data_IF_818668894628
#
_entry.id   IF_818668894628
#
_cell.length_a   1.000
_cell.length_b   1.000
_cell.length_c   1.000
_cell.angle_alpha   90.00
_cell.angle_beta   90.00
_cell.angle_gamma   90.00
#
_symmetry.space_group_name_H-M   'P 1'
#
loop_
_entity.id
_entity.type
_entity.pdbx_description
1 polymer ?
#
# COMPACT_ATOMS: atom_id res chain seq x y z
N UNK A 1 -4.29 12.35 -14.40
CA UNK A 1 -4.18 11.55 -13.51
C UNK A 1 -5.14 10.59 -13.69
N UNK A 2 -6.03 9.12 -13.80
CA UNK A 2 -6.91 8.17 -14.08
C UNK A 2 -7.12 7.50 -12.70
N UNK A 3 -8.06 7.32 -12.02
CA UNK A 3 -8.37 6.34 -11.29
C UNK A 3 -8.84 5.02 -11.96
N UNK A 4 -8.72 3.44 -11.43
CA UNK A 4 -9.25 2.91 -11.53
C UNK A 4 -9.63 2.20 -10.30
N UNK A 5 -11.22 1.36 -10.52
CA UNK A 5 -12.05 0.58 -9.75
C UNK A 5 -11.26 -1.00 -9.66
N UNK A 6 -11.03 -1.10 -8.62
CA UNK A 6 -11.24 -2.60 -8.38
C UNK A 6 -12.03 -3.81 -8.08
N UNK A 7 -11.57 -4.75 -7.23
CA UNK A 7 -12.78 -5.77 -7.49
C UNK A 7 -13.33 -5.87 -5.19
N UNK A 8 -12.24 -5.28 -4.98
CA UNK A 8 -12.43 -4.47 -3.79
C UNK A 8 -12.91 -3.55 -3.66
N UNK A 9 -14.43 -3.37 -2.79
CA UNK A 9 -15.07 -1.64 -2.85
C UNK A 9 -14.30 -1.35 -2.33
N UNK A 10 -14.08 0.25 -2.88
CA UNK A 10 -13.52 1.57 -2.17
C UNK A 10 -11.68 1.89 -2.19
N UNK A 11 -11.29 0.52 -2.68
CA UNK A 11 -10.08 0.37 -3.26
C UNK A 11 -9.72 0.89 -4.52
N UNK A 12 -9.01 2.18 -4.90
CA UNK A 12 -8.53 2.55 -5.84
C UNK A 12 -7.32 2.44 -5.89
N UNK A 13 -7.39 1.88 -7.63
CA UNK A 13 -5.88 2.29 -8.43
C UNK A 13 -5.53 3.25 -8.76
N UNK A 14 -4.56 4.66 -9.10
CA UNK A 14 -4.78 5.89 -9.28
C UNK A 14 -3.30 5.15 -10.37
N UNK A 15 -3.44 6.07 -12.00
CA UNK A 15 -2.57 5.28 -12.89
C UNK A 15 -2.00 6.95 -12.92
N UNK A 16 -0.86 7.56 -12.89
CA UNK A 16 0.17 8.54 -13.01
C UNK A 16 -0.09 8.82 -14.20
N UNK A 17 0.28 10.09 -14.16
CA UNK A 17 1.16 10.37 -15.84
C UNK A 17 2.60 11.25 -15.17
N UNK A 18 3.26 11.14 -16.04
CA UNK A 18 4.95 11.12 -15.88
C UNK A 18 5.40 11.96 -17.28
N UNK A 19 5.55 13.11 -16.97
CA UNK A 19 6.19 13.69 -18.29
C UNK A 19 8.16 14.20 -18.16
N UNK A 20 8.61 13.59 -18.92
CA UNK A 20 9.99 13.02 -19.36
C UNK A 20 10.64 14.43 -20.13
N UNK A 21 11.49 14.88 -20.10
CA UNK A 21 12.69 16.01 -20.61
C UNK A 21 13.85 15.61 -20.38
N UNK A 22 14.80 16.67 -21.01
CA UNK A 22 16.30 16.23 -20.93
C UNK A 22 16.65 16.37 -19.29
N UNK A 23 15.98 17.13 -18.18
CA UNK A 23 16.46 17.41 -17.04
C UNK A 23 16.30 15.96 -15.98
N UNK A 24 15.00 14.76 -16.96
CA UNK A 24 14.57 13.94 -15.89
C UNK A 24 12.93 13.75 -16.26
N UNK A 25 12.44 13.97 -15.39
CA UNK A 25 10.75 13.70 -15.04
C UNK A 25 10.04 14.31 -13.95
N UNK A 26 8.73 14.95 -14.66
CA UNK A 26 7.89 15.59 -13.29
C UNK A 26 6.92 14.47 -13.79
N UNK A 27 6.45 14.30 -12.11
CA UNK A 27 5.22 13.44 -12.01
C UNK A 27 4.46 13.75 -11.07
N UNK A 28 3.10 13.83 -11.08
CA UNK A 28 1.67 14.36 -10.70
C UNK A 28 1.61 13.33 -9.77
N UNK A 29 2.08 12.87 -8.28
CA UNK A 29 1.49 11.77 -7.68
C UNK A 29 0.52 11.42 -6.66
N UNK A 30 -0.38 12.96 -6.58
CA UNK A 30 -1.63 12.73 -6.11
C UNK A 30 -2.18 14.29 -6.09
N UNK A 31 -3.78 13.89 -5.94
CA UNK A 31 -4.40 15.16 -5.96
C UNK A 31 -5.75 14.91 -5.36
N UNK A 32 -6.15 16.01 -4.38
CA UNK A 32 -6.96 15.79 -3.29
C UNK A 32 -8.58 15.77 -3.87
N UNK A 33 -8.92 16.08 -5.00
CA UNK A 33 -10.07 15.54 -5.10
C UNK A 33 -10.63 14.57 -5.62
N UNK A 34 -9.24 13.62 -6.10
CA UNK A 34 -9.52 12.26 -6.61
C UNK A 34 -9.82 11.52 -5.53
N UNK A 35 -10.03 12.19 -4.16
CA UNK A 35 -9.86 10.95 -2.41
C UNK A 35 -11.10 11.77 -1.69
N UNK A 36 -12.06 12.54 -2.24
CA UNK A 36 -12.85 13.69 -1.64
C UNK A 36 -12.58 13.69 -0.34
N UNK A 37 -12.49 12.50 0.41
CA UNK A 37 -13.04 12.58 1.77
C UNK A 37 -12.06 12.22 3.30
N UNK A 38 -11.20 12.02 2.70
CA UNK A 38 -9.98 11.81 3.32
C UNK A 38 -8.65 12.39 3.14
N UNK A 39 -8.70 13.73 4.01
CA UNK A 39 -7.44 14.47 3.79
C UNK A 39 -6.40 13.85 4.32
N UNK A 40 -4.79 14.25 3.85
CA UNK A 40 -3.75 13.63 4.45
C UNK A 40 -3.45 14.66 5.31
N UNK A 41 -3.54 13.83 7.17
CA UNK A 41 -2.86 14.00 7.88
C UNK A 41 -1.22 14.16 7.69
N UNK A 42 -0.47 13.25 8.00
CA UNK A 42 0.73 13.58 7.75
C UNK A 42 1.31 12.69 6.93
N UNK A 43 2.67 12.61 6.22
CA UNK A 43 3.47 11.96 4.96
C UNK A 43 4.90 10.76 5.97
N UNK A 44 4.67 9.50 5.36
CA UNK A 44 5.77 9.53 5.49
C UNK A 44 6.53 8.28 4.51
N UNK A 45 7.47 7.86 4.12
CA UNK A 45 8.47 7.24 3.98
C UNK A 45 9.29 5.78 4.64
N UNK A 46 9.35 5.12 3.52
CA UNK A 46 10.03 3.22 3.83
C UNK A 46 10.80 3.15 2.89
N UNK A 47 11.94 2.69 3.33
CA UNK A 47 13.35 2.35 2.50
C UNK A 47 13.29 0.90 2.93
N UNK A 48 13.70 -0.05 1.58
CA UNK A 48 13.53 -1.44 2.12
C UNK A 48 14.02 -1.95 0.85
N UNK A 49 14.91 -3.25 0.91
CA UNK A 49 15.84 -3.76 0.07
C UNK A 49 14.93 -5.29 -0.53
N UNK A 50 15.19 -5.69 -1.02
CA UNK A 50 14.86 -7.01 -2.11
C UNK A 50 14.41 -7.73 -0.97
N UNK A 51 12.92 -8.28 -1.24
CA UNK A 51 12.56 -9.44 -0.15
C UNK A 51 12.55 -8.87 1.02
N UNK A 52 12.51 -7.71 1.53
CA UNK A 52 12.18 -7.34 2.65
C UNK A 52 10.25 -7.22 2.48
N UNK A 53 9.75 -8.21 3.59
CA UNK A 53 8.38 -8.04 3.45
C UNK A 53 7.82 -7.35 4.80
N UNK A 54 7.05 -5.60 4.57
CA UNK A 54 6.82 -5.22 5.64
C UNK A 54 5.05 -5.61 5.84
N UNK A 55 4.33 -6.24 6.78
CA UNK A 55 2.95 -6.21 7.22
C UNK A 55 2.48 -7.21 7.34
N UNK A 56 1.40 -7.79 7.37
CA UNK A 56 0.26 -7.03 7.16
C UNK A 56 -0.44 -6.17 8.13
N UNK A 57 -0.51 -4.80 8.34
CA UNK A 57 -0.68 -3.71 9.46
C UNK A 57 -1.93 -3.51 9.01
N UNK A 58 -3.20 -3.28 10.18
CA UNK A 58 -4.19 -2.25 10.28
C UNK A 58 -4.28 -1.60 11.72
N UNK A 59 -4.69 -0.51 11.54
CA UNK A 59 -5.14 0.24 13.11
C UNK A 59 -7.09 -0.14 13.26
N UNK A 60 -7.26 -1.11 14.25
CA UNK A 60 -8.22 -1.19 14.91
C UNK A 60 -9.46 -0.62 15.31
N UNK A 61 -8.41 0.87 16.04
CA UNK A 61 -9.16 2.14 16.56
C UNK A 61 -8.05 2.89 15.55
N UNK A 62 -9.01 3.81 15.69
CA UNK A 62 -8.50 5.54 14.77
C UNK A 62 -8.01 4.97 13.28
N UNK A 63 -8.89 4.25 13.07
CA UNK A 63 -8.48 3.50 11.49
C UNK A 63 -7.57 4.77 10.07
N UNK A 64 -6.89 4.05 9.63
CA UNK A 64 -6.21 5.19 8.45
C UNK A 64 -6.72 4.47 7.24
N UNK A 65 -7.41 5.76 6.64
CA UNK A 65 -6.65 5.00 5.28
C UNK A 65 -5.37 5.86 4.36
N UNK A 66 -5.08 5.15 3.49
CA UNK A 66 -3.40 5.65 2.97
C UNK A 66 -3.69 5.52 1.86
N UNK A 67 -2.61 6.60 1.63
CA UNK A 67 -2.56 6.60 -0.25
C UNK A 67 -0.93 6.19 0.18
N UNK A 68 -0.08 4.86 -1.31
CA UNK A 68 0.80 4.49 -1.01
C UNK A 68 1.27 4.55 -2.74
N UNK A 69 2.24 5.29 -2.54
CA UNK A 69 3.53 5.48 -4.12
C UNK A 69 5.02 5.14 -3.87
N UNK A 70 5.29 4.49 -5.09
CA UNK A 70 6.62 4.01 -4.58
C UNK A 70 7.87 5.37 -5.74
N UNK A 71 8.50 5.79 -4.83
CA UNK A 71 9.08 6.81 -5.80
C UNK A 71 10.32 6.17 -6.28
N UNK A 72 11.23 4.87 -5.44
CA UNK A 72 11.89 4.38 -6.42
C UNK A 72 11.58 2.67 -6.34
N UNK A 73 12.06 1.96 -7.21
CA UNK A 73 12.29 0.77 -7.29
C UNK A 73 11.12 0.06 -7.35
N UNK A 74 10.87 -1.25 -6.88
CA UNK A 74 9.60 -1.83 -7.14
C UNK A 74 8.95 -2.43 -5.93
N UNK A 75 7.76 -2.45 -5.71
CA UNK A 75 7.23 -3.59 -4.67
C UNK A 75 5.68 -4.25 -5.32
N UNK A 76 5.59 -5.67 -4.70
CA UNK A 76 3.83 -6.09 -4.74
C UNK A 76 3.34 -5.60 -3.25
N UNK A 77 2.47 -4.66 -3.69
CA UNK A 77 1.56 -4.46 -3.10
C UNK A 77 0.57 -5.31 -2.51
N UNK A 78 -0.39 -5.71 -2.16
CA UNK A 78 -1.05 -6.49 -0.66
C UNK A 78 -1.85 -5.97 0.23
N UNK A 79 -3.20 -5.38 -0.39
CA UNK A 79 -4.21 -5.16 0.77
C UNK A 79 -5.20 -6.39 0.87
N UNK A 80 -6.22 -5.71 2.54
CA UNK A 80 -6.74 -7.16 2.73
C UNK A 80 -7.99 -6.39 3.57
N UNK A 81 -9.55 -6.52 2.70
CA UNK A 81 -10.45 -5.96 3.22
C UNK A 81 -10.72 -6.74 4.72
N UNK A 82 -10.45 -6.25 5.70
CA UNK A 82 -11.07 -6.58 6.68
C UNK A 82 -12.39 -5.73 7.50
N UNK A 83 -13.03 -5.49 7.00
CA UNK A 83 -14.68 -4.34 6.88
C UNK A 83 -15.50 -5.65 7.12
N UNK A 84 -15.83 -6.04 8.52
CA UNK A 84 -16.78 -7.00 8.84
C UNK A 84 -18.14 -7.02 7.85
N UNK A 85 -18.76 -5.80 7.27
CA UNK A 85 -19.91 -6.06 6.65
C UNK A 85 -19.25 -6.08 5.23
N UNK A 86 -18.37 -5.88 4.78
CA UNK A 86 -18.18 -6.27 3.38
C UNK A 86 -18.45 -7.01 2.71
N UNK A 87 -19.08 -6.95 1.39
CA UNK A 87 -18.91 -8.72 0.90
C UNK A 87 -17.81 -8.55 0.17
N UNK A 88 -16.51 -8.19 0.71
CA UNK A 88 -15.56 -8.55 0.00
C UNK A 88 -14.38 -8.88 1.26
N UNK A 89 -15.47 -9.23 2.40
CA UNK A 89 -14.25 -9.32 3.68
C UNK A 89 -13.62 -10.51 3.42
N UNK A 90 -11.88 -10.78 4.19
CA UNK A 90 -11.07 -11.51 3.94
C UNK A 90 -10.42 -11.61 2.68
N UNK A 91 -11.10 -11.00 1.42
CA UNK A 91 -10.53 -11.29 0.07
C UNK A 91 -9.00 -10.41 -0.07
N UNK A 92 -8.34 -10.23 -0.69
CA UNK A 92 -7.22 -9.73 -0.95
C UNK A 92 -7.06 -9.28 -2.39
N UNK A 93 -6.20 -8.20 -2.53
CA UNK A 93 -5.66 -7.58 -3.91
C UNK A 93 -4.28 -7.20 -3.57
N UNK A 94 -3.51 -7.23 -4.66
CA UNK A 94 -2.63 -7.79 -5.39
C UNK A 94 -1.97 -6.62 -6.27
N UNK A 95 -0.97 -5.82 -6.42
CA UNK A 95 -0.75 -5.44 -7.21
C UNK A 95 1.06 -5.15 -7.22
N UNK A 96 1.47 -4.51 -8.22
CA UNK A 96 2.90 -4.34 -8.41
C UNK A 96 2.56 -2.72 -8.46
N UNK A 97 3.45 -2.15 -7.68
CA UNK A 97 3.79 -0.34 -7.94
C UNK A 97 4.99 -0.18 -7.88
N UNK A 98 5.42 0.57 -8.76
CA UNK A 98 6.72 1.15 -9.43
C UNK A 98 7.20 2.46 -9.83
N UNK A 99 8.36 2.91 -9.47
CA UNK A 99 8.59 4.23 -10.41
C UNK A 99 8.23 4.42 -11.58
N UNK A 100 8.54 3.30 -12.07
CA UNK A 100 8.23 2.97 -13.69
C UNK A 100 7.47 3.10 -14.56
N UNK A 101 6.26 2.59 -13.14
CA UNK A 101 4.84 2.21 -13.82
C UNK A 101 3.59 3.34 -13.42
N UNK A 102 4.22 4.29 -12.88
CA UNK A 102 3.53 5.18 -12.68
C UNK A 102 2.14 4.95 -11.31
N UNK A 103 1.83 3.64 -11.57
CA UNK A 103 0.57 3.87 -10.35
C UNK A 103 1.07 3.92 -8.71
N UNK A 104 -0.20 4.37 -8.37
CA UNK A 104 -0.25 4.66 -7.09
C UNK A 104 -1.79 3.39 -6.26
N UNK A 105 -1.52 3.08 -5.44
CA UNK A 105 -2.95 3.30 -4.13
C UNK A 105 -3.54 3.96 -3.35
N UNK A 106 -4.85 4.12 -3.66
CA UNK A 106 -5.96 4.10 -2.06
C UNK A 106 -6.12 3.03 -1.30
N UNK A 107 -6.08 3.25 -0.22
CA UNK A 107 -6.56 1.87 0.57
C UNK A 107 -7.51 2.64 2.04
N UNK A 108 -8.83 2.01 1.62
CA UNK A 108 -9.38 2.77 2.63
C UNK A 108 -9.13 2.43 4.12
N UNK A 109 -9.72 3.04 5.10
CA UNK A 109 -9.95 2.44 6.28
C UNK A 109 -10.42 1.28 6.50
N UNK A 110 -9.90 0.16 7.13
CA UNK A 110 -10.42 -1.12 7.70
C UNK A 110 -10.45 -2.13 6.80
N UNK A 111 -8.61 -1.93 5.96
CA UNK A 111 -8.29 -2.70 5.37
C UNK A 111 -6.19 -2.80 5.64
N UNK A 112 -6.53 -4.35 6.10
CA UNK A 112 -4.59 -3.98 6.26
C UNK A 112 -3.98 -4.30 4.98
N UNK A 113 -2.77 -3.64 5.26
CA UNK A 113 -1.89 -3.37 4.17
C UNK A 113 -0.52 -3.83 4.32
N UNK A 114 0.21 -4.41 3.56
CA UNK A 114 1.91 -5.03 3.19
C UNK A 114 2.42 -4.91 1.89
N UNK A 115 3.26 -5.17 1.89
CA UNK A 115 3.96 -5.14 1.12
C UNK A 115 5.86 -6.12 0.26
N UNK A 116 5.93 -6.53 -0.20
CA UNK A 116 7.12 -6.97 -0.13
C UNK A 116 7.97 -6.31 -1.78
N UNK A 117 9.37 -5.90 -0.91
CA UNK A 117 9.79 -5.28 -1.77
C UNK A 117 10.61 -6.45 -3.25
N UNK A 118 10.55 -5.69 -3.96
CA UNK A 118 11.52 -6.63 -5.95
C UNK A 118 12.24 -5.95 -6.03
N UNK A 119 12.94 -4.99 -5.82
CA UNK A 119 14.50 -4.38 -6.40
C UNK A 119 14.88 -4.01 -4.39
N UNK A 120 16.39 -4.12 -5.48
CA UNK A 120 17.25 -3.89 -4.11
C UNK A 120 17.28 -2.59 -3.61
N UNK A 121 16.48 -1.70 -3.69
CA UNK A 121 16.36 -0.32 -3.62
C UNK A 121 15.02 0.42 -3.45
N UNK A 122 14.15 0.11 -2.76
CA UNK A 122 12.37 0.08 -2.42
C UNK A 122 12.19 2.05 -2.02
N UNK A 123 11.99 3.03 -2.03
CA UNK A 123 11.57 4.19 -1.45
C UNK A 123 9.87 4.23 -1.86
N UNK A 124 9.34 3.59 -0.93
CA UNK A 124 7.53 4.15 -0.63
C UNK A 124 7.18 5.18 -0.01
N UNK A 125 6.32 6.04 -0.94
CA UNK A 125 5.78 7.35 0.04
C UNK A 125 4.22 6.85 0.38
N UNK A 126 4.27 7.26 1.86
CA UNK A 126 2.74 7.00 2.43
C UNK A 126 2.10 8.46 2.78
N UNK A 127 0.59 8.82 2.05
CA UNK A 127 -0.13 9.62 3.14
C UNK A 127 -1.34 9.16 3.81
N UNK A 128 -1.46 9.44 4.77
CA UNK A 128 -2.35 8.90 5.65
C UNK A 128 -3.10 10.58 6.38
N UNK A 129 -4.51 9.97 6.08
CA UNK A 129 -5.60 10.75 7.00
C UNK A 129 -5.98 10.36 8.85
N UNK A 130 -5.07 9.68 9.16
CA UNK A 130 -4.93 9.72 10.92
C UNK A 130 -3.32 9.60 11.24
N UNK A 131 -2.94 9.97 12.59
CA UNK A 131 -1.73 9.04 13.18
C UNK A 131 -2.04 8.25 13.62
N UNK A 132 -0.47 7.50 13.00
CA UNK A 132 -0.03 5.92 13.59
C UNK A 132 -0.51 5.99 15.50
N UNK A 133 -0.51 5.16 15.57
CA UNK A 133 -0.98 4.49 17.35
C UNK A 133 -0.23 3.13 17.75
N UNK A 134 0.90 2.92 17.92
CA UNK A 134 0.89 1.68 18.60
C UNK A 134 0.72 0.69 18.78
N UNK A 135 -0.27 1.84 19.85
CA UNK A 135 -1.51 0.42 20.45
C UNK A 135 -2.48 -0.02 20.33
N UNK A 136 -2.78 0.63 18.93
CA UNK A 136 -3.88 0.42 18.27
C UNK A 136 -3.32 -0.80 17.09
N UNK A 137 -2.34 -0.48 16.56
CA UNK A 137 -2.01 -1.63 15.12
C UNK A 137 -2.01 -2.99 15.55
N UNK A 138 -2.59 -3.49 15.04
CA UNK A 138 -2.29 -5.21 15.01
C UNK A 138 -1.95 -5.49 13.37
N UNK A 139 -1.13 -6.91 13.98
CA UNK A 139 -0.61 -7.50 13.11
C UNK A 139 -1.70 -8.75 12.27
N UNK A 140 -0.79 -9.20 11.38
CA UNK A 140 -2.09 -10.21 10.67
C UNK A 140 -0.86 -11.35 10.01
N UNK A 141 -0.89 -12.31 10.35
CA UNK A 141 0.36 -12.89 9.52
C UNK A 141 0.26 -13.11 8.30
N UNK A 142 1.04 -12.78 7.60
CA UNK A 142 1.32 -12.51 5.68
C UNK A 142 1.59 -14.00 4.89
N UNK A 143 1.88 -14.78 5.65
CA UNK A 143 1.72 -16.40 5.58
C UNK A 143 -0.14 -17.15 5.79
N UNK A 144 -0.79 -16.79 6.98
CA UNK A 144 -2.01 -16.75 7.14
C UNK A 144 -2.57 -17.45 5.98
N UNK A 145 -2.92 -19.52 6.39
CA UNK A 145 -3.46 -19.47 5.09
C UNK A 145 -4.73 -19.80 4.87
N UNK A 146 -5.65 -19.10 5.22
CA UNK A 146 -6.67 -18.87 4.98
C UNK A 146 -7.00 -17.48 4.25
N UNK A 147 -6.02 -16.93 4.39
CA UNK A 147 -6.00 -15.66 3.08
C UNK A 147 -5.41 -15.94 2.08
N UNK A 148 -4.66 -17.11 2.03
CA UNK A 148 -4.08 -17.93 0.73
C UNK A 148 -3.26 -16.18 -0.42
N UNK A 149 -2.60 -15.71 0.27
CA UNK A 149 -1.95 -14.91 -0.53
C UNK A 149 -0.99 -15.81 -1.06
N UNK A 150 -0.35 -15.51 -1.96
CA UNK A 150 0.38 -16.27 -2.60
C UNK A 150 1.83 -14.87 -3.04
N UNK A 151 3.01 -15.05 -2.30
CA UNK A 151 3.95 -14.12 -2.11
C UNK A 151 5.26 -14.53 -3.10
N UNK A 152 5.83 -14.02 -4.10
CA UNK A 152 6.62 -14.67 -5.33
C UNK A 152 8.26 -15.30 -4.87
N UNK A 153 8.12 -15.36 -3.38
CA UNK A 153 9.56 -15.43 -2.55
C UNK A 153 9.79 -16.11 -1.85
N UNK A 154 10.36 -17.33 -1.48
CA UNK A 154 10.33 -18.36 -0.43
C UNK A 154 11.50 -17.97 0.96
N UNK A 155 12.30 -16.94 0.23
CA UNK A 155 13.14 -16.69 1.88
C UNK A 155 12.93 -14.80 1.84
N UNK A 156 12.31 -14.34 2.77
CA UNK A 156 11.34 -13.31 3.19
C UNK A 156 12.26 -12.60 4.31
N UNK A 157 12.84 -11.37 3.83
CA UNK A 157 13.80 -10.66 5.06
C UNK A 157 12.47 -9.96 5.91
N UNK A 158 11.68 -10.55 7.34
CA UNK A 158 10.84 -10.26 8.22
C UNK A 158 11.60 -9.45 9.03
N UNK A 159 10.86 -8.49 9.75
CA UNK A 159 11.02 -7.88 11.09
C UNK A 159 10.83 -9.04 12.10
N UNK A 160 11.13 -8.59 13.58
CA UNK A 160 10.67 -9.43 14.82
C UNK A 160 8.79 -9.41 14.90
N UNK A 161 8.32 -8.17 14.57
CA UNK A 161 7.26 -7.50 15.00
C UNK A 161 6.33 -8.44 13.78
N UNK A 162 6.36 -8.53 12.42
CA UNK A 162 5.93 -9.32 11.64
C UNK A 162 6.04 -10.85 11.36
N UNK A 163 6.35 -11.49 12.60
CA UNK A 163 7.01 -12.70 12.50
C UNK A 163 5.53 -13.87 13.07
#
# INVERSE_FOLDING_TARGET
MKILTTKLKDLKVLNGKTFYDKRGYFREIYKNKLINKNKPLFWCISKSKRNVLRGMHLQKKNSQAKFVSVLRGKILDVVIDLRKNSKTFGKHFKIVLSEKNSKSIFIPKGFAHGFLGLENDNIVLYSNDNYRSKKDEIGIMWNDKKLKIKWPKKKLIISQKDK
#
